data_IF_974014300086
#
_entry.id   IF_974014300086
#
_cell.length_a   1.000
_cell.length_b   1.000
_cell.length_c   1.000
_cell.angle_alpha   90.00
_cell.angle_beta   90.00
_cell.angle_gamma   90.00
#
_symmetry.space_group_name_H-M   'P 1'
#
loop_
_entity.id
_entity.type
_entity.pdbx_description
1 polymer ?
#
# COMPACT_ATOMS: atom_id res chain seq x y z
N UNK A 1 2.61 -0.17 2.31
CA UNK A 1 2.49 1.31 2.10
C UNK A 1 2.85 1.01 0.51
N UNK A 2 2.41 2.55 0.15
CA UNK A 2 2.21 2.33 -1.62
C UNK A 2 2.85 4.08 -1.96
N UNK A 3 3.20 3.82 -2.67
CA UNK A 3 3.79 5.15 -3.20
C UNK A 3 3.22 5.37 -4.50
N UNK A 4 2.15 6.84 -4.55
CA UNK A 4 1.79 7.13 -5.98
C UNK A 4 2.17 8.48 -6.28
N UNK A 5 3.16 7.59 -7.46
CA UNK A 5 4.23 8.77 -7.91
C UNK A 5 3.40 10.11 -8.96
N UNK A 6 2.33 9.69 -9.41
CA UNK A 6 1.88 10.79 -10.39
C UNK A 6 1.06 12.09 -9.43
N UNK A 7 0.59 11.63 -8.28
CA UNK A 7 -0.18 11.79 -7.33
C UNK A 7 0.29 12.57 -6.30
N UNK A 8 2.04 12.12 -6.38
CA UNK A 8 3.05 12.69 -5.60
C UNK A 8 2.75 12.60 -3.92
N UNK A 9 2.20 11.15 -3.63
CA UNK A 9 1.43 10.77 -2.37
C UNK A 9 2.08 9.46 -1.45
N UNK A 10 2.63 9.42 -0.62
CA UNK A 10 2.93 8.17 0.23
C UNK A 10 1.66 7.59 0.94
N UNK A 11 1.36 6.41 0.77
CA UNK A 11 -0.17 6.14 1.81
C UNK A 11 0.56 5.14 2.19
N UNK A 12 -0.03 4.96 3.82
CA UNK A 12 0.53 3.74 4.60
C UNK A 12 -0.73 3.02 4.92
N UNK A 13 -0.61 2.18 4.62
CA UNK A 13 -1.56 1.07 4.93
C UNK A 13 -1.12 -0.35 5.05
N UNK A 14 -1.65 -0.06 7.04
CA UNK A 14 -1.70 -1.36 7.86
C UNK A 14 -2.48 -2.02 8.35
N UNK A 15 -2.87 -3.30 8.06
CA UNK A 15 -4.40 -3.63 8.60
C UNK A 15 -4.34 -4.42 9.72
N UNK A 16 -3.29 -3.82 10.73
CA UNK A 16 -3.11 -4.19 12.22
C UNK A 16 -3.03 -3.13 12.81
N UNK A 17 -2.50 -1.59 12.95
CA UNK A 17 -3.02 -0.58 13.71
C UNK A 17 -2.99 0.52 12.70
N UNK A 18 -3.00 0.39 11.88
CA UNK A 18 -3.70 1.54 10.94
C UNK A 18 -2.80 2.77 10.83
N UNK A 19 -1.78 3.10 11.85
CA UNK A 19 -0.84 4.00 12.15
C UNK A 19 0.75 3.93 11.68
N UNK A 20 0.56 4.92 10.70
CA UNK A 20 2.21 5.52 9.93
C UNK A 20 2.88 5.18 10.93
N UNK A 21 4.49 4.97 11.09
CA UNK A 21 5.32 5.37 11.71
C UNK A 21 6.22 6.19 11.12
N UNK A 22 6.13 7.48 11.47
CA UNK A 22 7.18 8.37 10.65
C UNK A 22 7.87 8.37 10.22
N UNK A 23 9.24 7.63 11.00
CA UNK A 23 10.34 7.17 10.73
C UNK A 23 9.81 6.65 9.28
N UNK A 24 9.23 5.57 8.85
CA UNK A 24 9.27 4.94 7.70
C UNK A 24 8.61 5.76 6.64
N UNK A 25 7.74 6.58 6.73
CA UNK A 25 7.72 7.87 5.83
C UNK A 25 8.72 8.60 5.25
N UNK A 26 9.75 8.66 6.45
CA UNK A 26 10.82 9.33 6.43
C UNK A 26 11.92 8.49 5.32
N UNK A 27 11.95 7.40 5.85
CA UNK A 27 12.66 6.69 4.88
C UNK A 27 12.37 6.66 3.76
N UNK A 28 11.00 6.36 3.07
CA UNK A 28 10.74 6.04 1.82
C UNK A 28 11.04 7.67 1.51
N UNK A 29 10.92 8.71 1.52
CA UNK A 29 10.93 10.06 0.95
C UNK A 29 12.35 10.37 0.88
N UNK A 30 13.32 10.10 2.18
CA UNK A 30 14.99 10.00 1.99
C UNK A 30 15.34 8.84 0.07
N UNK A 31 14.63 7.32 0.18
CA UNK A 31 14.81 6.72 -0.82
C UNK A 31 13.74 7.48 -2.21
N UNK A 32 13.50 7.93 -1.95
CA UNK A 32 12.62 8.76 -3.05
C UNK A 32 13.51 10.06 -3.77
N UNK A 33 13.89 10.79 -2.63
CA UNK A 33 15.31 11.58 -3.17
C UNK A 33 16.59 10.76 -3.73
N UNK A 34 16.99 10.10 -3.32
CA UNK A 34 18.54 9.00 -3.90
C UNK A 34 17.70 8.54 -5.04
N UNK A 35 16.54 8.03 -5.61
CA UNK A 35 16.84 7.48 -6.65
C UNK A 35 16.26 8.84 -7.71
N UNK A 36 15.67 9.40 -7.31
CA UNK A 36 15.54 10.77 -8.71
C UNK A 36 16.98 11.48 -8.35
N UNK A 37 17.58 11.28 -7.67
CA UNK A 37 19.34 12.26 -8.03
C UNK A 37 19.58 11.17 -8.98
N UNK A 38 19.75 10.29 -8.92
CA UNK A 38 20.45 8.97 -9.27
C UNK A 38 20.07 8.45 -10.94
N UNK A 39 18.39 8.92 -11.10
CA UNK A 39 17.99 8.20 -12.46
C UNK A 39 18.24 9.72 -13.07
N UNK A 40 17.40 11.08 -13.06
CA UNK A 40 17.61 11.84 -13.58
C UNK A 40 18.51 13.22 -13.12
N UNK A 41 19.66 12.72 -12.19
CA UNK A 41 20.66 13.83 -11.94
C UNK A 41 19.93 15.27 -11.08
N UNK A 42 19.07 15.22 -10.53
CA UNK A 42 18.46 16.33 -10.22
C UNK A 42 17.39 16.09 -8.68
N UNK A 43 17.42 16.68 -7.61
CA UNK A 43 16.70 17.01 -6.50
C UNK A 43 15.51 16.24 -7.41
N UNK A 44 14.92 15.91 -5.83
CA UNK A 44 12.77 15.97 -6.01
C UNK A 44 12.67 16.39 -4.93
N UNK A 45 11.62 17.54 -5.90
CA UNK A 45 10.88 18.43 -5.23
C UNK A 45 9.77 17.96 -4.39
N UNK A 46 9.75 17.97 -2.83
CA UNK A 46 9.77 17.36 -1.79
C UNK A 46 8.86 17.92 -1.13
N UNK A 47 8.30 18.99 -1.36
CA UNK A 47 7.41 20.06 -1.03
C UNK A 47 5.53 19.86 -1.46
N UNK A 48 5.78 19.42 -2.80
CA UNK A 48 4.66 18.74 -3.48
C UNK A 48 4.35 17.24 -2.95
N UNK A 49 5.20 16.51 -1.94
CA UNK A 49 4.56 15.58 -1.76
C UNK A 49 4.12 15.04 -0.65
N UNK A 50 2.86 14.63 -0.24
CA UNK A 50 2.40 14.33 0.97
C UNK A 50 2.04 13.11 1.24
N UNK A 51 2.23 12.68 2.57
CA UNK A 51 2.38 11.49 3.43
C UNK A 51 0.85 11.49 3.76
N UNK A 52 0.06 10.69 3.66
CA UNK A 52 -1.52 10.54 3.99
C UNK A 52 -1.74 9.12 5.00
N UNK A 53 -2.20 9.69 6.07
CA UNK A 53 -3.00 8.40 6.07
C UNK A 53 -4.22 8.48 5.52
N UNK A 54 -4.57 7.29 4.90
CA UNK A 54 -6.10 7.18 4.07
C UNK A 54 -7.43 7.99 5.39
N UNK A 55 -7.78 8.99 4.63
CA UNK A 55 -8.95 9.60 5.15
C UNK A 55 -9.89 9.12 5.52
N UNK A 56 -10.10 7.00 4.56
CA UNK A 56 -11.14 6.39 4.47
C UNK A 56 -10.85 5.40 5.74
N UNK A 57 -11.89 4.95 6.52
CA UNK A 57 -11.79 3.83 6.86
C UNK A 57 -11.00 2.51 6.23
N UNK A 58 -9.60 2.46 6.67
CA UNK A 58 -9.51 0.98 5.64
C UNK A 58 -9.65 -0.05 6.70
N UNK A 59 -10.24 -1.21 6.04
CA UNK A 59 -10.50 -2.24 6.31
C UNK A 59 -9.54 -3.19 7.42
N UNK A 60 -9.75 -2.97 8.93
CA UNK A 60 -8.59 -3.45 9.46
C UNK A 60 -8.43 -5.22 9.63
N UNK A 61 -7.60 -6.15 9.98
CA UNK A 61 -7.94 -7.26 10.52
C UNK A 61 -8.19 -7.73 11.79
N UNK A 62 -8.99 -8.15 12.30
CA UNK A 62 -8.55 -9.12 13.34
C UNK A 62 -8.43 -10.26 14.03
N UNK A 63 -7.62 -10.69 13.41
CA UNK A 63 -6.97 -11.79 13.50
C UNK A 63 -5.40 -11.88 13.27
N UNK A 64 -4.36 -12.59 13.80
CA UNK A 64 -3.10 -13.05 13.16
C UNK A 64 -2.20 -12.90 12.09
N UNK A 65 -3.55 -13.74 10.95
CA UNK A 65 -2.77 -14.58 9.87
C UNK A 65 -3.26 -13.73 8.24
N UNK A 66 -4.58 -12.89 8.37
CA UNK A 66 -4.61 -12.27 7.25
C UNK A 66 -4.11 -11.42 6.86
N UNK A 67 -2.81 -10.46 7.75
CA UNK A 67 -2.07 -9.28 7.26
C UNK A 67 -1.40 -9.77 6.00
N UNK A 68 -1.43 -10.40 5.20
CA UNK A 68 -0.51 -10.98 3.53
C UNK A 68 -1.55 -10.89 3.08
N UNK A 69 -3.27 -11.17 3.06
CA UNK A 69 -4.06 -11.19 2.52
C UNK A 69 -4.74 -10.05 2.33
N UNK A 70 -4.71 -9.00 3.27
CA UNK A 70 -5.44 -7.61 3.67
C UNK A 70 -4.10 -6.73 2.44
N UNK A 71 -2.80 -7.59 2.36
CA UNK A 71 -1.36 -7.01 1.59
C UNK A 71 -2.15 -6.15 0.23
N UNK A 72 -2.43 -7.94 -0.61
CA UNK A 72 -2.25 -8.57 -1.75
C UNK A 72 -3.79 -7.61 -2.36
N UNK A 73 -4.51 -7.24 -1.69
CA UNK A 73 -5.90 -7.03 -1.42
C UNK A 73 -5.88 -5.68 -1.58
N UNK A 74 -4.98 -4.73 -1.07
CA UNK A 74 -5.02 -3.27 -0.60
C UNK A 74 -3.95 -3.12 -2.53
N UNK A 75 -3.08 -4.03 -2.48
CA UNK A 75 -2.49 -3.61 -3.83
C UNK A 75 -2.77 -3.99 -4.98
N UNK A 76 -3.80 -4.57 -5.28
CA UNK A 76 -4.66 -4.95 -6.11
C UNK A 76 -5.75 -4.10 -6.51
N UNK A 77 -6.62 -3.18 -5.26
CA UNK A 77 -7.51 -2.37 -5.45
C UNK A 77 -6.27 -1.06 -5.88
N UNK A 78 -5.91 -0.86 -5.57
CA UNK A 78 -5.03 0.37 -5.65
C UNK A 78 -4.81 0.38 -7.16
N UNK A 79 -3.88 -0.54 -7.55
CA UNK A 79 -3.74 -0.85 -8.63
C UNK A 79 -4.91 -0.70 -10.09
N UNK A 80 -6.37 -0.96 -9.94
CA UNK A 80 -7.38 -1.29 -10.26
C UNK A 80 -7.98 0.32 -10.39
N UNK A 81 -7.26 1.37 -9.55
CA UNK A 81 -8.12 2.38 -9.02
C UNK A 81 -9.48 2.35 -8.05
N UNK A 82 -9.27 1.18 -7.55
CA UNK A 82 -10.47 0.89 -7.16
C UNK A 82 -11.29 1.41 -5.44
N UNK A 83 -12.26 1.54 -5.02
CA UNK A 83 -12.30 1.54 -4.11
C UNK A 83 -11.66 0.66 -3.08
N UNK A 84 -11.60 0.75 -2.29
CA UNK A 84 -11.39 -0.33 -1.08
C UNK A 84 -12.80 -0.67 -0.14
N UNK A 85 -13.48 -1.67 -0.53
CA UNK A 85 -14.95 -1.88 -0.06
C UNK A 85 -14.71 -3.27 0.19
N UNK A 86 -14.06 -4.11 0.41
CA UNK A 86 -13.83 -5.38 1.77
C UNK A 86 -13.69 -5.09 2.89
N UNK A 87 -13.68 -6.31 3.59
CA UNK A 87 -13.62 -6.88 4.94
C UNK A 87 -13.15 -7.80 5.29
N UNK A 88 -13.44 -8.32 6.40
CA UNK A 88 -12.84 -9.42 7.37
C UNK A 88 -13.03 -10.31 6.67
N UNK A 89 -14.88 -10.63 6.75
CA UNK A 89 -15.92 -11.68 5.94
C UNK A 89 -15.26 -12.29 4.63
N UNK A 90 -14.42 -11.27 3.99
CA UNK A 90 -13.87 -11.90 2.36
C UNK A 90 -12.62 -12.59 2.85
N UNK A 91 -12.38 -12.63 3.57
CA UNK A 91 -10.72 -13.06 3.47
C UNK A 91 -10.50 -14.29 3.61
N UNK A 92 -11.40 -15.72 3.38
CA UNK A 92 -11.62 -16.78 3.43
C UNK A 92 -11.69 -16.70 1.99
N UNK A 93 -12.32 -15.96 1.70
CA UNK A 93 -12.92 -16.12 -0.08
C UNK A 93 -11.49 -15.67 -0.40
N UNK A 94 -10.72 -14.58 -0.51
CA UNK A 94 -9.41 -13.92 -1.12
C UNK A 94 -8.10 -15.00 -1.00
N UNK A 95 -8.13 -15.85 0.06
CA UNK A 95 -7.44 -16.80 0.45
C UNK A 95 -7.16 -17.80 -0.85
N UNK A 96 -8.59 -18.21 -1.16
CA UNK A 96 -8.90 -19.30 -1.82
C UNK A 96 -8.09 -18.80 -3.45
N UNK A 97 -8.43 -17.39 -3.95
CA UNK A 97 -9.06 -16.73 -4.80
C UNK A 97 -6.80 -16.78 -5.40
N UNK A 98 -6.18 -16.16 -4.14
CA UNK A 98 -4.97 -16.01 -4.18
C UNK A 98 -4.36 -17.08 -4.31
N UNK A 99 -4.37 -17.97 -3.70
CA UNK A 99 -4.49 -19.93 -3.96
C UNK A 99 -4.15 -20.27 -5.19
N UNK A 100 -5.34 -20.12 -6.15
CA UNK A 100 -5.40 -20.49 -7.36
C UNK A 100 -4.90 -19.57 -8.44
N UNK A 101 -4.61 -18.60 -7.79
CA UNK A 101 -3.97 -17.38 -8.89
C UNK A 101 -2.67 -17.71 -8.99
N UNK A 102 -1.83 -18.44 -7.33
CA UNK A 102 -0.58 -18.70 -7.66
C UNK A 102 -0.23 -20.03 -8.29
N UNK A 103 -1.27 -21.21 -8.18
CA UNK A 103 -1.26 -22.12 -8.60
C UNK A 103 -1.79 -22.21 -10.82
N UNK A 104 -2.47 -21.40 -11.03
CA UNK A 104 -2.74 -21.26 -12.39
C UNK A 104 -1.59 -20.37 -13.11
N UNK A 105 -0.65 -19.75 -12.37
CA UNK A 105 0.47 -18.48 -12.86
C UNK A 105 -0.26 -17.17 -13.56
N UNK A 106 -1.58 -17.03 -12.74
CA UNK A 106 -2.20 -15.84 -13.43
C UNK A 106 -3.22 -15.15 -12.34
N UNK A 107 -3.05 -13.64 -12.52
CA UNK A 107 -3.37 -12.74 -11.20
C UNK A 107 -4.75 -12.20 -12.10
#
# INVERSE_FOLDING_TARGET
MVVLIKERKVIHLDSLTGQPKRSLVSSIMELLCYVHVATYNAPLNISEWFALNPNEIIPLQRNCDDCGVFLCKYAEYIALERKIDFDQKDMPYFRRMIKKALQDGHL
#
